data_IF_632659266153
#
_entry.id   IF_632659266153
#
_cell.length_a   1.000
_cell.length_b   1.000
_cell.length_c   1.000
_cell.angle_alpha   90.00
_cell.angle_beta   90.00
_cell.angle_gamma   90.00
#
_symmetry.space_group_name_H-M   'P 1'
#
loop_
_entity.id
_entity.type
_entity.pdbx_description
1 polymer ?
#
# COMPACT_ATOMS: atom_id res chain seq x y z
N UNK A 1 10.82 -0.03 -28.16
CA UNK A 1 12.27 -0.07 -27.30
C UNK A 1 11.46 0.09 -25.94
N UNK A 2 12.09 -0.51 -24.75
CA UNK A 2 11.32 -0.56 -23.14
C UNK A 2 11.70 0.66 -22.74
N UNK A 3 10.54 1.52 -21.75
CA UNK A 3 11.20 2.21 -20.85
C UNK A 3 12.16 2.35 -20.15
N UNK A 4 12.96 1.16 -19.73
CA UNK A 4 13.75 1.22 -19.01
C UNK A 4 15.00 0.73 -19.73
N UNK A 5 15.09 1.01 -21.00
CA UNK A 5 16.23 1.24 -22.15
C UNK A 5 16.41 2.84 -21.94
N UNK A 6 15.21 3.72 -22.17
CA UNK A 6 15.29 5.36 -22.35
C UNK A 6 15.62 6.00 -20.44
N UNK A 7 15.77 4.87 -19.45
CA UNK A 7 16.06 6.00 -18.28
C UNK A 7 17.47 4.57 -17.40
N UNK A 8 18.08 3.91 -18.32
CA UNK A 8 19.21 2.69 -17.44
C UNK A 8 20.16 3.94 -17.88
N UNK A 9 20.36 5.16 -17.66
CA UNK A 9 22.01 5.86 -17.52
C UNK A 9 21.48 6.43 -16.10
N UNK A 10 20.21 6.32 -15.76
CA UNK A 10 19.65 6.76 -14.12
C UNK A 10 19.90 5.61 -13.09
N UNK A 11 19.90 4.33 -13.52
CA UNK A 11 20.26 3.21 -12.65
C UNK A 11 21.48 3.40 -11.85
N UNK A 12 21.77 2.58 -11.19
CA UNK A 12 22.70 2.01 -10.56
C UNK A 12 23.55 0.80 -10.62
N UNK A 13 24.88 0.85 -11.26
CA UNK A 13 24.96 -0.15 -12.02
C UNK A 13 25.20 -1.78 -10.75
N UNK A 14 25.34 -1.15 -9.58
CA UNK A 14 25.36 -1.78 -8.59
C UNK A 14 24.62 -1.45 -7.39
N UNK A 15 23.93 -2.54 -6.69
CA UNK A 15 23.07 -1.98 -5.16
C UNK A 15 24.49 -1.21 -4.29
N UNK A 16 24.00 -0.49 -3.39
CA UNK A 16 24.81 0.24 -2.72
C UNK A 16 23.45 0.90 -1.50
N UNK A 17 24.19 0.53 -0.25
CA UNK A 17 24.05 1.06 0.98
C UNK A 17 23.85 2.30 0.93
N UNK A 18 24.18 3.17 0.35
CA UNK A 18 24.86 4.56 0.63
C UNK A 18 23.67 5.26 -0.40
N UNK A 19 23.00 6.59 0.42
CA UNK A 19 21.78 7.28 -0.03
C UNK A 19 22.47 8.24 -1.72
N UNK A 20 22.18 8.22 -2.72
CA UNK A 20 22.45 9.36 -3.57
C UNK A 20 22.18 10.37 -3.86
N UNK A 21 20.69 10.86 -3.14
CA UNK A 21 20.29 11.79 -3.54
C UNK A 21 19.47 12.22 -4.97
N UNK A 22 19.40 10.79 -5.32
CA UNK A 22 18.94 10.51 -6.89
C UNK A 22 17.28 10.05 -6.56
N UNK A 23 16.22 10.47 -7.40
CA UNK A 23 14.80 10.38 -6.99
C UNK A 23 13.94 9.88 -8.05
N UNK A 24 13.35 8.77 -8.51
CA UNK A 24 12.71 8.87 -9.38
C UNK A 24 10.90 8.69 -8.95
N UNK A 25 10.44 9.76 -9.18
CA UNK A 25 8.64 9.95 -9.05
C UNK A 25 7.55 8.99 -9.51
N UNK A 26 7.00 7.99 -9.20
CA UNK A 26 5.78 7.38 -10.16
C UNK A 26 4.75 8.10 -9.74
N UNK A 27 3.84 8.27 -11.07
CA UNK A 27 2.65 8.74 -10.45
C UNK A 27 1.58 7.70 -11.02
N UNK A 28 0.90 6.89 -10.34
CA UNK A 28 0.57 5.92 -10.33
C UNK A 28 -1.11 5.84 -10.76
N UNK A 29 -2.25 5.79 -11.39
CA UNK A 29 -3.33 6.05 -11.85
C UNK A 29 -3.87 4.41 -11.20
N UNK A 30 -4.59 4.20 -10.07
CA UNK A 30 -5.18 2.90 -9.96
C UNK A 30 -6.73 3.00 -10.83
N UNK A 31 -7.03 1.83 -11.31
CA UNK A 31 -8.76 1.49 -11.59
C UNK A 31 -9.15 0.53 -10.72
N UNK A 32 -10.13 0.60 -9.89
CA UNK A 32 -10.90 -0.06 -9.17
C UNK A 32 -11.96 -1.25 -10.33
N UNK A 33 -11.82 -1.94 -10.59
CA UNK A 33 -12.51 -2.91 -11.34
C UNK A 33 -13.99 -3.51 -11.03
N UNK A 34 -13.88 -3.81 -9.63
CA UNK A 34 -14.98 -4.06 -9.31
C UNK A 34 -15.42 -3.60 -7.52
N UNK A 35 -16.34 -3.65 -6.54
CA UNK A 35 -16.56 -2.74 -5.77
C UNK A 35 -15.37 -3.23 -4.91
N UNK A 36 -14.76 -2.10 -4.33
CA UNK A 36 -13.24 -2.06 -3.01
C UNK A 36 -14.16 -1.71 -1.89
N UNK A 37 -13.94 -2.41 -0.94
CA UNK A 37 -13.84 -2.21 0.76
C UNK A 37 -12.73 -1.91 1.11
N UNK A 38 -12.77 -1.01 1.40
CA UNK A 38 -11.86 -0.13 2.38
C UNK A 38 -12.44 -0.26 4.07
N UNK A 39 -11.48 -1.10 4.76
CA UNK A 39 -11.66 -1.16 5.85
C UNK A 39 -10.96 -0.13 7.04
N UNK A 40 -10.79 0.50 7.73
CA UNK A 40 -10.48 1.28 8.87
C UNK A 40 -9.93 0.11 9.91
N UNK A 41 -8.36 -0.14 9.69
CA UNK A 41 -7.51 -0.94 10.49
C UNK A 41 -8.38 -1.04 12.17
N UNK A 42 -8.19 -1.29 12.87
CA UNK A 42 -8.38 -0.54 14.70
C UNK A 42 -7.19 -0.46 15.52
N UNK A 43 -6.25 0.35 14.30
CA UNK A 43 -5.11 0.83 14.73
C UNK A 43 -5.00 2.53 14.80
N UNK A 44 -5.93 3.52 14.65
CA UNK A 44 -6.25 4.70 14.40
C UNK A 44 -5.48 5.26 13.27
N UNK A 45 -6.23 4.48 12.09
CA UNK A 45 -6.00 5.00 10.82
C UNK A 45 -7.02 6.13 10.44
N UNK A 46 -6.65 7.03 9.82
CA UNK A 46 -7.71 7.73 9.36
C UNK A 46 -8.65 7.02 8.70
N UNK A 47 -10.06 7.68 8.36
CA UNK A 47 -10.93 7.57 8.27
C UNK A 47 -10.61 7.37 6.29
N UNK A 48 -11.42 6.43 6.18
CA UNK A 48 -11.30 6.52 4.42
C UNK A 48 -11.44 7.02 3.55
N UNK A 49 -11.72 8.11 4.15
CA UNK A 49 -12.55 8.95 3.46
C UNK A 49 -11.74 10.40 4.10
N UNK A 50 -10.93 11.04 3.49
CA UNK A 50 -10.67 13.05 4.18
C UNK A 50 -11.10 14.18 3.10
N UNK A 51 -11.39 15.17 3.99
CA UNK A 51 -11.67 16.10 3.07
C UNK A 51 -10.23 17.10 2.62
N UNK A 52 -10.12 16.99 0.99
CA UNK A 52 -9.85 18.64 0.37
C UNK A 52 -9.59 19.11 -0.79
N UNK A 53 -9.25 20.09 -1.10
CA UNK A 53 -9.23 20.76 -2.12
C UNK A 53 -9.32 20.23 -3.22
N UNK A 54 -10.59 20.11 -4.02
CA UNK A 54 -10.63 19.32 -5.52
C UNK A 54 -9.70 19.65 -6.44
N UNK A 55 -9.36 20.91 -6.73
CA UNK A 55 -8.11 21.22 -7.37
C UNK A 55 -7.29 22.63 -7.05
N UNK A 56 -6.10 22.81 -7.90
CA UNK A 56 -5.76 24.42 -7.86
C UNK A 56 -6.61 25.17 -8.30
N UNK A 57 -7.14 25.09 -9.34
CA UNK A 57 -8.02 26.51 -9.73
C UNK A 57 -9.39 26.54 -8.87
N UNK A 58 -10.06 25.27 -8.52
CA UNK A 58 -11.50 25.28 -8.11
C UNK A 58 -10.78 24.39 -6.01
N UNK A 59 -10.68 25.73 -5.40
CA UNK A 59 -10.43 25.28 -3.92
C UNK A 59 -11.84 24.68 -2.71
N UNK A 60 -13.15 24.25 -4.07
CA UNK A 60 -14.00 23.75 -2.86
C UNK A 60 -13.64 22.41 -2.24
N UNK A 61 -13.89 22.00 -0.76
CA UNK A 61 -13.26 21.39 -0.26
C UNK A 61 -14.47 20.05 -0.59
N UNK A 62 -14.03 19.65 -0.68
CA UNK A 62 -14.56 17.85 -1.47
C UNK A 62 -13.85 16.50 -0.61
N UNK A 63 -14.58 15.72 -0.35
CA UNK A 63 -14.65 14.66 0.82
C UNK A 63 -13.88 13.39 -0.61
N UNK A 64 -12.35 13.18 -0.14
CA UNK A 64 -12.22 11.70 -1.34
C UNK A 64 -11.97 10.81 -1.02
N UNK A 65 -12.16 9.56 -0.95
CA UNK A 65 -11.59 8.41 -0.87
C UNK A 65 -10.34 8.21 -0.61
N UNK A 66 -9.64 7.66 0.51
CA UNK A 66 -8.26 7.62 0.78
C UNK A 66 -8.08 6.37 0.85
N UNK A 67 -6.73 5.82 0.15
CA UNK A 67 -5.81 4.53 0.66
C UNK A 67 -4.81 4.80 1.05
N UNK A 68 -4.66 4.56 2.44
CA UNK A 68 -3.56 5.03 2.92
C UNK A 68 -1.71 4.25 2.35
N UNK A 69 -1.00 5.15 2.35
CA UNK A 69 0.68 5.09 2.35
C UNK A 69 0.20 3.30 2.75
N UNK A 70 0.61 3.07 4.09
CA UNK A 70 0.62 1.60 4.55
C UNK A 70 -0.31 0.32 4.07
N UNK A 71 -1.42 0.87 3.36
CA UNK A 71 -2.37 -0.04 2.83
C UNK A 71 -1.80 -0.46 1.56
N UNK A 72 -1.48 0.61 0.51
CA UNK A 72 -0.84 0.64 -0.30
C UNK A 72 0.62 0.14 -0.81
N UNK A 73 1.55 0.18 0.83
CA UNK A 73 2.78 -0.89 0.35
C UNK A 73 2.52 -2.22 0.98
N UNK A 74 1.92 -2.40 1.78
CA UNK A 74 1.28 -3.71 1.96
C UNK A 74 0.98 -4.34 0.95
N UNK A 75 -0.03 -4.33 0.39
CA UNK A 75 -0.88 -4.70 -1.34
C UNK A 75 0.36 -4.87 -2.23
N UNK A 76 1.64 -3.77 -2.59
CA UNK A 76 2.67 -4.09 -3.18
C UNK A 76 3.61 -5.00 -3.09
N UNK A 77 3.91 -5.05 -1.64
CA UNK A 77 5.10 -6.21 -0.81
C UNK A 77 4.45 -7.09 -1.05
N UNK A 78 3.03 -7.92 -1.01
CA UNK A 78 2.78 -8.95 -1.23
C UNK A 78 2.70 -9.30 -2.37
N UNK A 79 2.09 -8.63 -3.43
CA UNK A 79 2.56 -8.84 -4.89
C UNK A 79 4.04 -8.99 -5.58
N UNK A 80 4.90 -8.15 -4.88
CA UNK A 80 5.94 -8.99 -5.06
C UNK A 80 6.69 -9.78 -4.60
N UNK A 81 6.02 -10.27 -3.64
CA UNK A 81 6.54 -11.39 -2.97
C UNK A 81 6.20 -12.67 -3.58
N UNK A 82 4.86 -12.26 -3.78
CA UNK A 82 4.56 -13.21 -4.65
C UNK A 82 5.69 -14.09 -6.17
N UNK A 83 5.75 -12.92 -7.07
CA UNK A 83 6.40 -12.95 -7.37
C UNK A 83 8.08 -13.62 -7.47
N UNK A 84 8.18 -13.24 -6.20
CA UNK A 84 9.70 -13.53 -5.71
C UNK A 84 9.54 -15.54 -5.51
N UNK A 85 8.47 -15.27 -4.94
CA UNK A 85 7.99 -17.20 -4.66
C UNK A 85 7.95 -17.22 -5.96
N UNK A 86 7.31 -17.21 -6.91
CA UNK A 86 7.08 -17.97 -8.48
C UNK A 86 8.49 -18.02 -8.75
N UNK A 87 9.72 -17.24 -8.72
CA UNK A 87 11.16 -17.65 -9.12
C UNK A 87 11.99 -18.10 -8.01
N UNK A 88 11.75 -18.80 -6.75
CA UNK A 88 12.49 -19.29 -5.73
C UNK A 88 13.34 -17.93 -5.46
N UNK A 89 13.01 -16.98 -5.26
CA UNK A 89 13.88 -15.79 -4.82
C UNK A 89 13.49 -15.09 -3.58
N UNK A 90 12.64 -16.20 -2.84
CA UNK A 90 12.45 -15.79 -1.54
C UNK A 90 13.98 -16.81 -0.33
N UNK A 91 14.36 -16.29 0.21
CA UNK A 91 15.41 -17.11 1.15
C UNK A 91 14.75 -16.84 2.71
N UNK A 92 15.53 -18.15 3.14
CA UNK A 92 15.96 -18.41 4.59
C UNK A 92 16.26 -17.62 5.45
N UNK A 93 16.03 -17.30 6.48
CA UNK A 93 17.50 -16.12 7.50
C UNK A 93 18.41 -17.34 7.82
N UNK A 94 18.01 -18.41 8.81
CA UNK A 94 18.48 -19.31 9.29
C UNK A 94 17.53 -20.30 9.04
N UNK A 95 17.78 -21.97 9.11
CA UNK A 95 17.04 -23.53 8.77
C UNK A 95 16.10 -23.40 10.00
N UNK A 96 16.17 -22.81 10.83
CA UNK A 96 14.71 -22.95 11.73
C UNK A 96 14.03 -21.90 11.23
N UNK A 97 14.10 -20.16 11.09
CA UNK A 97 12.68 -19.70 11.00
C UNK A 97 12.59 -19.77 9.58
N UNK A 98 12.50 -20.77 8.42
CA UNK A 98 11.71 -21.03 7.08
C UNK A 98 12.00 -19.82 6.18
N UNK A 99 11.19 -19.99 5.71
CA UNK A 99 11.56 -19.33 3.84
C UNK A 99 10.77 -17.32 4.56
N UNK A 100 11.10 -16.40 4.51
CA UNK A 100 10.87 -15.26 4.38
C UNK A 100 9.32 -14.98 4.27
N UNK A 101 9.02 -14.26 5.78
CA UNK A 101 7.27 -13.43 5.52
C UNK A 101 6.97 -12.51 6.49
N UNK A 102 6.14 -12.02 6.06
CA UNK A 102 5.86 -10.80 6.53
C UNK A 102 5.20 -10.68 7.99
N UNK A 103 4.21 -12.13 7.88
CA UNK A 103 3.08 -12.18 9.05
C UNK A 103 3.84 -12.29 10.16
N UNK A 104 5.21 -12.98 10.11
CA UNK A 104 5.67 -13.90 11.21
C UNK A 104 6.95 -13.38 11.57
N UNK A 105 6.96 -11.69 11.22
CA UNK A 105 8.55 -11.00 11.41
C UNK A 105 9.66 -11.15 10.99
N UNK A 106 9.46 -12.36 10.10
CA UNK A 106 10.45 -13.20 9.29
C UNK A 106 11.57 -12.79 8.31
N UNK A 107 11.83 -11.05 8.31
CA UNK A 107 12.53 -10.98 7.44
C UNK A 107 14.12 -11.62 6.99
N UNK A 108 14.56 -11.67 5.55
CA UNK A 108 15.29 -13.04 5.20
C UNK A 108 16.55 -12.20 5.04
N UNK A 109 16.52 -10.79 5.04
CA UNK A 109 17.45 -9.64 4.63
C UNK A 109 18.36 -9.85 3.45
N UNK A 110 17.86 -10.56 2.35
CA UNK A 110 18.69 -10.84 1.03
C UNK A 110 17.56 -10.91 -0.23
N UNK A 111 16.46 -11.10 0.30
CA UNK A 111 15.43 -10.76 -0.94
C UNK A 111 14.53 -9.44 -1.25
N UNK A 112 14.45 -9.18 -2.54
CA UNK A 112 14.27 -8.24 -2.96
C UNK A 112 13.49 -7.00 -2.18
N UNK A 113 12.19 -7.74 -1.76
CA UNK A 113 11.37 -6.83 -0.90
C UNK A 113 11.74 -6.24 0.76
N UNK A 114 12.84 -7.34 0.94
CA UNK A 114 13.86 -6.61 2.56
C UNK A 114 14.75 -5.51 1.83
N UNK A 115 15.15 -5.67 0.73
CA UNK A 115 16.05 -4.68 0.01
C UNK A 115 15.73 -3.24 -0.55
N UNK A 116 14.65 -3.53 -0.95
CA UNK A 116 13.76 -2.28 -1.77
C UNK A 116 12.91 -2.07 -0.40
N UNK A 117 11.60 -2.60 0.50
CA UNK A 117 11.31 -1.87 1.46
C UNK A 117 11.41 -1.75 2.48
N UNK A 118 12.47 -2.11 2.87
CA UNK A 118 13.21 -2.35 4.02
C UNK A 118 12.60 -3.45 5.27
N UNK A 119 13.23 -3.16 6.07
CA UNK A 119 12.84 -4.17 7.41
C UNK A 119 13.69 -4.15 8.74
N UNK A 120 13.11 -4.94 9.40
CA UNK A 120 13.40 -4.72 11.08
C UNK A 120 13.88 -6.28 11.84
N UNK A 121 14.75 -6.38 12.02
CA UNK A 121 15.08 -7.81 12.31
C UNK A 121 15.63 -7.49 14.17
N UNK A 122 15.11 -8.01 14.73
CA UNK A 122 15.42 -7.85 16.58
C UNK A 122 16.62 -8.02 16.81
N UNK A 123 18.05 -8.52 15.81
CA UNK A 123 19.01 -9.05 16.04
C UNK A 123 20.24 -7.91 15.60
N UNK A 124 19.43 -6.93 15.21
CA UNK A 124 20.60 -5.42 15.10
C UNK A 124 20.52 -4.84 13.43
N UNK A 125 20.35 -5.78 12.87
CA UNK A 125 19.90 -5.22 11.15
C UNK A 125 18.50 -4.85 11.15
N UNK A 126 18.74 -3.56 10.76
CA UNK A 126 17.33 -2.56 10.32
C UNK A 126 17.59 -1.91 8.82
N UNK A 127 17.03 -1.98 7.98
CA UNK A 127 16.92 -1.55 6.53
C UNK A 127 15.99 -0.37 6.21
N UNK A 128 15.63 0.61 6.36
CA UNK A 128 14.50 1.68 5.71
C UNK A 128 14.18 1.22 4.06
N UNK A 129 12.67 1.86 4.11
CA UNK A 129 12.09 1.58 3.18
C UNK A 129 13.23 2.66 2.05
N UNK A 130 13.43 2.33 0.95
CA UNK A 130 13.86 2.93 -0.22
C UNK A 130 12.59 3.68 -1.32
N UNK A 131 11.77 2.72 -0.98
CA UNK A 131 10.03 3.88 -1.54
C UNK A 131 9.70 4.41 -0.74
N UNK A 132 8.73 5.54 -1.08
CA UNK A 132 8.57 6.95 -0.22
C UNK A 132 7.06 6.80 -0.74
N UNK A 133 6.19 6.51 -0.45
CA UNK A 133 4.37 6.36 -0.60
C UNK A 133 4.23 7.68 -0.23
N UNK A 134 3.56 8.46 -0.69
CA UNK A 134 2.07 9.25 -0.55
C UNK A 134 0.61 8.57 -0.16
N UNK A 135 -0.46 9.02 0.07
CA UNK A 135 -1.94 8.86 0.58
C UNK A 135 -2.37 8.63 -1.09
N UNK A 136 -3.40 7.78 -1.65
CA UNK A 136 -3.87 7.77 -2.58
C UNK A 136 -5.11 8.33 -2.95
N UNK A 137 -5.58 9.39 -3.38
CA UNK A 137 -6.26 10.00 -3.47
C UNK A 137 -7.72 9.55 -4.89
N UNK A 138 -9.10 9.18 -4.47
CA UNK A 138 -9.92 9.43 -5.60
C UNK A 138 -9.62 10.13 -6.67
N UNK A 139 -9.76 10.67 -7.84
CA UNK A 139 -10.05 11.48 -9.01
C UNK A 139 -11.46 12.12 -8.42
N UNK A 140 -12.18 11.05 -8.39
CA UNK A 140 -13.66 11.98 -7.56
C UNK A 140 -14.20 12.08 -6.35
N UNK A 141 -15.16 12.94 -5.84
CA UNK A 141 -15.48 13.29 -5.00
C UNK A 141 -16.11 11.75 -4.17
N UNK A 142 -15.75 11.74 -2.80
CA UNK A 142 -16.33 10.01 -2.23
C UNK A 142 -17.71 9.72 -3.05
N UNK A 143 -18.81 10.74 -2.65
CA UNK A 143 -20.55 10.71 -2.75
C UNK A 143 -20.86 10.60 -4.01
N UNK A 144 -19.69 10.36 -4.96
CA UNK A 144 -20.57 10.38 -7.00
C UNK A 144 -19.47 8.62 -6.75
N UNK A 145 -18.67 7.97 -5.95
CA UNK A 145 -18.09 6.61 -6.01
C UNK A 145 -17.94 5.72 -5.10
N UNK A 146 -18.99 6.58 -4.02
CA UNK A 146 -19.79 5.39 -2.76
C UNK A 146 -20.82 4.91 -2.81
N UNK A 147 -21.26 3.97 -2.61
CA UNK A 147 -22.61 3.48 -2.35
C UNK A 147 -23.08 2.91 -1.72
N UNK A 148 -24.15 2.80 -0.86
CA UNK A 148 -24.66 2.33 0.06
C UNK A 148 -25.46 1.20 0.30
N UNK A 149 -24.69 0.43 0.09
CA UNK A 149 -25.15 -1.35 -0.08
C UNK A 149 -25.90 -1.82 1.76
N UNK A 150 -27.15 -1.70 1.83
CA UNK A 150 -27.55 -2.93 3.08
C UNK A 150 -27.71 -3.85 2.85
N UNK A 151 -26.60 -4.78 3.54
CA UNK A 151 -27.13 -6.07 3.40
C UNK A 151 -27.54 -6.96 4.48
N UNK A 152 -27.71 -6.22 5.35
CA UNK A 152 -28.69 -6.62 6.81
C UNK A 152 -30.28 -6.35 6.36
N UNK A 153 -31.35 -7.58 6.20
CA UNK A 153 -32.73 -6.97 6.44
C UNK A 153 -33.12 -5.87 7.87
N UNK A 154 -33.48 -4.79 7.07
CA UNK A 154 -34.10 -3.79 7.99
C UNK A 154 -34.99 -4.32 8.81
N UNK A 155 -35.19 -3.73 10.23
CA UNK A 155 -36.20 -4.20 11.10
C UNK A 155 -37.66 -3.56 10.40
N UNK A 156 -39.15 -4.23 10.64
CA UNK A 156 -40.21 -3.69 10.10
C UNK A 156 -40.10 -2.06 9.78
N UNK A 157 -39.67 -1.46 11.12
CA UNK A 157 -39.61 0.24 11.00
C UNK A 157 -38.19 0.94 10.00
N UNK A 158 -37.91 0.03 8.85
CA UNK A 158 -36.50 0.51 8.49
C UNK A 158 -35.63 1.38 9.29
N UNK A 159 -35.42 0.54 10.29
CA UNK A 159 -34.08 1.09 11.16
C UNK A 159 -32.92 0.07 11.11
N UNK A 160 -31.77 0.44 11.43
CA UNK A 160 -30.68 -0.40 11.49
C UNK A 160 -30.48 -1.48 12.60
N UNK A 161 -31.02 -0.43 14.06
CA UNK A 161 -31.00 -0.81 15.04
C UNK A 161 -32.35 -1.43 15.53
N UNK A 162 -32.11 -1.98 16.39
CA UNK A 162 -33.53 -2.81 17.26
C UNK A 162 -33.76 -2.30 18.14
N UNK A 163 -34.91 -1.07 18.33
CA UNK A 163 -35.26 -0.12 19.24
C UNK A 163 -35.09 -0.53 20.92
N UNK A 164 -35.42 -2.30 20.97
CA UNK A 164 -35.49 -2.30 22.37
C UNK A 164 -33.93 -2.48 23.27
N UNK A 165 -32.97 -2.67 22.35
CA UNK A 165 -31.59 -2.87 22.76
C UNK A 165 -30.60 -1.03 22.25
#
# INVERSE_FOLDING_TARGET
MSIFNQYSDHFLPTYSNYPQGRYTSLLIVRRIESEAVFRTEGSGEPLSKEFVHAGQQAQEVIQRIVISKRKQTAVERRTGRELLRTHDLLFEKDAKSGVCALNRNNPCEKCMDCMIYGYAAGGGGAQKSRVITDDAFSLHAASTVTDHKQFNALYDNSTMRDPET
#
